data_IF_989672021088
#
_entry.id   IF_989672021088
#
_cell.length_a   1.000
_cell.length_b   1.000
_cell.length_c   1.000
_cell.angle_alpha   90.00
_cell.angle_beta   90.00
_cell.angle_gamma   90.00
#
_symmetry.space_group_name_H-M   'P 1'
#
loop_
_entity.id
_entity.type
_entity.pdbx_description
1 polymer ?
#
# COMPACT_ATOMS: atom_id res chain seq x y z
N UNK A 1 20.40 -5.37 2.20
CA UNK A 1 19.39 -5.22 0.96
C UNK A 1 18.03 -4.51 0.97
N UNK A 2 17.54 -3.61 0.28
CA UNK A 2 16.42 -3.42 -0.14
C UNK A 2 15.22 -4.63 -0.55
N UNK A 3 14.20 -4.86 0.01
CA UNK A 3 13.41 -5.76 -1.02
C UNK A 3 12.43 -4.75 -1.25
N UNK A 4 11.99 -5.01 -2.71
CA UNK A 4 10.89 -4.00 -3.01
C UNK A 4 9.38 -4.89 -2.91
N UNK A 5 8.45 -4.43 -2.76
CA UNK A 5 7.22 -5.35 -2.02
C UNK A 5 6.15 -4.45 -2.65
N UNK A 6 4.84 -5.03 -3.58
CA UNK A 6 4.00 -4.58 -4.33
C UNK A 6 2.85 -4.44 -3.04
N UNK A 7 2.14 -3.90 -3.08
CA UNK A 7 0.90 -3.73 -2.69
C UNK A 7 -0.15 -3.30 -3.71
N UNK A 8 -1.58 -3.76 -3.20
CA UNK A 8 -3.14 -3.11 -3.47
C UNK A 8 -3.86 -2.60 -2.51
N UNK A 9 -4.41 -0.87 -2.88
CA UNK A 9 -5.01 -0.45 -1.79
C UNK A 9 -6.62 -1.15 -1.91
N UNK A 10 -6.65 -1.71 -0.76
CA UNK A 10 -7.65 -2.65 -0.61
C UNK A 10 -9.14 -1.87 -0.29
N UNK A 11 -8.81 -0.77 0.43
CA UNK A 11 -9.57 0.24 1.02
C UNK A 11 -9.28 1.35 2.03
N UNK A 12 -10.08 2.69 2.01
CA UNK A 12 -9.36 3.66 2.04
C UNK A 12 -10.30 4.04 3.21
N UNK A 13 -10.09 4.71 4.41
CA UNK A 13 -10.89 5.49 5.77
C UNK A 13 -10.32 6.23 6.05
N UNK A 14 -10.91 7.06 5.90
CA UNK A 14 -10.62 8.57 6.59
C UNK A 14 -9.14 8.61 6.92
N UNK A 15 -7.96 8.99 7.35
CA UNK A 15 -7.02 9.32 7.08
C UNK A 15 -5.96 8.35 6.87
N UNK A 16 -6.48 7.29 6.49
CA UNK A 16 -5.97 5.83 6.52
C UNK A 16 -5.98 4.61 5.41
N UNK A 17 -5.14 4.05 4.90
CA UNK A 17 -5.42 3.32 4.23
C UNK A 17 -5.33 1.50 4.54
N UNK A 18 -5.84 0.55 4.07
CA UNK A 18 -5.81 -0.86 4.18
C UNK A 18 -5.08 -1.18 2.65
N UNK A 19 -3.61 -1.81 2.79
CA UNK A 19 -2.81 -2.19 1.75
C UNK A 19 -2.61 -4.18 1.47
N UNK A 20 -3.16 -4.36 0.37
CA UNK A 20 -3.21 -5.88 0.59
C UNK A 20 -1.85 -6.34 -0.09
N UNK A 21 -0.76 -6.76 0.71
CA UNK A 21 0.18 -7.35 0.02
C UNK A 21 0.32 -8.48 -1.10
N UNK A 22 0.93 -8.16 -2.77
CA UNK A 22 0.55 -8.85 -3.47
C UNK A 22 1.54 -10.32 -3.40
N UNK A 23 0.89 -11.12 -3.80
CA UNK A 23 1.11 -12.48 -3.43
C UNK A 23 1.16 -13.27 -1.99
N UNK A 24 0.62 -12.82 -1.26
CA UNK A 24 0.02 -12.89 0.04
C UNK A 24 -1.19 -13.56 -0.15
N UNK A 25 -1.38 -14.43 0.45
CA UNK A 25 -2.85 -15.36 0.49
C UNK A 25 -3.05 -15.06 1.81
N UNK A 26 -2.61 -14.82 3.02
CA UNK A 26 -3.56 -14.76 4.78
C UNK A 26 -4.63 -13.84 4.43
N UNK A 27 -4.82 -13.26 3.74
CA UNK A 27 -5.83 -12.35 4.05
C UNK A 27 -5.57 -10.85 5.13
N UNK A 28 -4.63 -10.80 5.44
CA UNK A 28 -4.03 -9.66 6.19
C UNK A 28 -3.42 -8.43 5.01
N UNK A 29 -4.50 -7.12 6.12
CA UNK A 29 -4.25 -5.66 5.54
C UNK A 29 -3.15 -5.29 6.48
N UNK A 30 -2.76 -4.35 5.62
CA UNK A 30 -1.83 -3.46 6.38
C UNK A 30 -1.90 -2.27 6.46
N UNK A 31 -2.44 -1.64 7.38
CA UNK A 31 -2.90 -0.27 7.85
C UNK A 31 -1.89 0.78 7.98
N UNK A 32 -2.10 1.83 6.65
CA UNK A 32 -0.97 3.08 6.58
C UNK A 32 -1.51 4.27 6.77
N UNK A 33 -0.50 5.33 7.39
CA UNK A 33 -1.49 6.42 7.21
C UNK A 33 -1.42 7.03 6.08
N UNK A 34 -2.37 7.85 5.15
CA UNK A 34 -2.70 8.25 3.68
C UNK A 34 -1.18 9.27 3.61
N UNK A 35 -0.88 9.66 5.02
CA UNK A 35 0.35 11.12 4.86
C UNK A 35 1.51 10.31 4.14
N UNK A 36 1.54 8.71 4.63
CA UNK A 36 2.73 8.29 4.22
C UNK A 36 2.78 7.68 2.87
N UNK A 37 1.45 7.73 2.19
CA UNK A 37 1.46 7.46 0.88
C UNK A 37 1.07 8.47 -0.33
N UNK A 38 1.00 7.99 -1.62
CA UNK A 38 1.02 9.16 -2.79
C UNK A 38 -0.33 9.65 -2.91
N UNK A 39 -0.66 11.26 -2.80
CA UNK A 39 -2.23 11.79 -2.45
C UNK A 39 -2.72 10.95 -3.74
N UNK A 40 -2.05 10.23 -4.92
CA UNK A 40 -3.39 10.35 -5.99
C UNK A 40 -3.98 8.67 -5.74
N UNK A 41 -3.81 8.19 -4.57
CA UNK A 41 -4.42 6.86 -4.34
C UNK A 41 -5.60 6.65 -4.10
N UNK A 42 -6.19 5.59 -4.88
CA UNK A 42 -7.68 5.28 -4.69
C UNK A 42 -7.55 4.10 -4.77
N UNK A 43 -8.86 2.97 -4.03
CA UNK A 43 -9.27 1.81 -4.05
C UNK A 43 -8.69 1.13 -5.42
N UNK A 44 -7.83 0.43 -5.26
CA UNK A 44 -7.03 -0.95 -6.45
C UNK A 44 -6.42 -0.12 -7.10
N UNK A 45 -5.91 0.86 -6.53
CA UNK A 45 -4.24 1.25 -6.63
C UNK A 45 -3.33 0.47 -6.61
N UNK A 46 -2.34 0.19 -7.57
CA UNK A 46 -0.89 -0.48 -7.02
C UNK A 46 0.05 0.64 -6.82
N UNK A 47 0.64 -0.13 -5.69
CA UNK A 47 1.55 0.82 -4.93
C UNK A 47 2.84 -0.11 -5.08
N UNK A 48 4.13 0.67 -4.96
CA UNK A 48 5.62 -0.02 -4.86
C UNK A 48 6.11 0.46 -3.72
N UNK A 49 6.56 -0.49 -2.77
CA UNK A 49 7.30 -0.12 -1.18
C UNK A 49 8.78 -0.88 -1.50
N UNK A 50 9.46 0.60 -1.69
CA UNK A 50 10.61 0.31 -1.92
C UNK A 50 11.57 1.25 -1.05
N UNK A 51 12.97 0.62 -0.61
CA UNK A 51 13.47 2.06 0.31
C UNK A 51 12.87 2.64 1.50
N UNK A 52 11.60 2.54 2.39
CA UNK A 52 10.60 3.03 2.72
C UNK A 52 10.03 3.70 2.40
N UNK A 53 9.48 4.00 1.33
CA UNK A 53 8.24 4.71 0.98
C UNK A 53 7.72 4.00 -0.29
N UNK A 54 6.62 4.48 -0.19
CA UNK A 54 5.58 4.00 -1.19
C UNK A 54 5.78 4.92 -2.48
N UNK A 55 5.74 4.46 -3.65
CA UNK A 55 4.83 4.56 -4.67
C UNK A 55 4.06 3.91 -5.84
N UNK A 56 3.61 5.18 -6.66
CA UNK A 56 2.37 4.59 -7.67
C UNK A 56 3.44 3.58 -8.66
N UNK A 57 2.19 2.61 -8.88
CA UNK A 57 2.65 2.08 -10.12
C UNK A 57 2.13 2.52 -11.46
#
# INVERSE_FOLDING_TARGET
MFETRHYIVDSIEGDYANLKLVGDDSGELKLVARALLPAEIEEGSALKYEMLQYYME
#
